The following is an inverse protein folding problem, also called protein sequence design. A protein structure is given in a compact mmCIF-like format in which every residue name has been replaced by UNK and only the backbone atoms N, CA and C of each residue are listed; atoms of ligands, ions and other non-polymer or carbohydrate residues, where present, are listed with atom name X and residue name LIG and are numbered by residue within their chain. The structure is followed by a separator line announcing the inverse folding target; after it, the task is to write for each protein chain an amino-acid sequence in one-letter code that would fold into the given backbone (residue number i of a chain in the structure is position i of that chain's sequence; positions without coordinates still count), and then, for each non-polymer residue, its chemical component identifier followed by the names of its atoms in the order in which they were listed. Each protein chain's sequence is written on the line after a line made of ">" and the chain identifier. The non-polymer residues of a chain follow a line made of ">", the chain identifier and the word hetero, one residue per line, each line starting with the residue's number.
data_IF_660108779082
#
_entry.id   IF_660108779082
#
_cell.length_a   1.000
_cell.length_b   1.000
_cell.length_c   1.000
_cell.angle_alpha   90.00
_cell.angle_beta   90.00
_cell.angle_gamma   90.00
#
_symmetry.space_group_name_H-M   'P 1'
#
loop_
_entity.id
_entity.type
_entity.pdbx_description
1 polymer ?
#
# COMPACT_ATOMS: atom_id res chain seq x y z
N UNK A 1 -37.33 -16.77 10.94
CA UNK A 1 -36.80 -15.57 11.20
C UNK A 1 -35.68 -15.33 10.67
N UNK A 2 -35.76 -14.93 9.71
CA UNK A 2 -34.54 -14.28 8.79
C UNK A 2 -33.14 -13.66 9.63
N UNK A 3 -32.40 -13.94 10.31
CA UNK A 3 -31.22 -12.98 10.32
C UNK A 3 -31.16 -11.88 9.91
N UNK A 4 -31.12 -10.56 10.44
CA UNK A 4 -31.42 -9.10 9.92
C UNK A 4 -29.89 -9.39 9.13
N UNK A 5 -29.75 -9.09 8.09
CA UNK A 5 -29.09 -8.91 6.93
C UNK A 5 -28.01 -7.39 7.35
N UNK A 6 -29.03 -6.23 7.92
CA UNK A 6 -28.43 -5.31 8.91
C UNK A 6 -27.14 -5.12 9.32
N UNK A 7 -27.32 -6.06 10.73
CA UNK A 7 -26.53 -6.47 11.70
C UNK A 7 -24.78 -7.13 11.01
N UNK A 8 -24.82 -7.44 10.02
CA UNK A 8 -24.16 -8.08 8.98
C UNK A 8 -23.08 -6.75 8.74
N UNK A 9 -24.00 -6.09 7.98
CA UNK A 9 -23.46 -4.73 7.65
C UNK A 9 -22.85 -3.87 8.01
N UNK A 10 -23.73 -3.76 9.62
CA UNK A 10 -23.02 -2.42 10.73
C UNK A 10 -21.29 -3.48 10.71
N UNK A 11 -21.31 -4.81 11.19
CA UNK A 11 -20.17 -5.03 11.64
C UNK A 11 -18.83 -5.17 10.61
N UNK A 12 -19.16 -5.03 9.30
CA UNK A 12 -18.28 -4.76 8.22
C UNK A 12 -18.28 -3.41 8.05
N UNK A 13 -18.81 -2.80 8.18
CA UNK A 13 -18.97 -1.04 8.38
C UNK A 13 -17.62 -0.70 9.26
N UNK A 14 -17.85 -0.89 10.82
CA UNK A 14 -16.70 -0.92 11.85
C UNK A 14 -15.42 -1.50 11.60
N UNK A 15 -15.48 -1.93 11.11
CA UNK A 15 -14.29 -3.23 10.67
C UNK A 15 -13.55 -2.19 8.92
N UNK A 16 -14.03 -1.91 8.30
CA UNK A 16 -13.10 -1.22 7.23
C UNK A 16 -13.15 0.02 7.51
N UNK A 17 -13.68 1.25 8.57
CA UNK A 17 -13.81 2.53 9.07
C UNK A 17 -12.22 2.68 10.14
N UNK A 18 -11.77 1.30 10.41
CA UNK A 18 -10.87 1.45 11.52
C UNK A 18 -9.55 1.47 10.51
N UNK A 19 -9.19 0.95 9.39
CA UNK A 19 -7.94 0.89 8.45
C UNK A 19 -7.68 1.95 7.85
N UNK A 20 -8.41 3.36 7.67
CA UNK A 20 -8.48 4.65 7.31
C UNK A 20 -7.58 5.89 7.96
N UNK A 21 -6.17 4.41 8.66
CA UNK A 21 -5.53 6.09 8.88
C UNK A 21 -3.87 6.21 8.25
N UNK A 22 -4.16 7.01 7.50
CA UNK A 22 -3.03 7.16 6.80
C UNK A 22 -2.00 7.93 7.61
N UNK A 23 -0.74 6.35 8.03
CA UNK A 23 0.35 7.07 8.60
C UNK A 23 0.86 8.68 7.69
N UNK A 24 0.92 9.83 8.41
CA UNK A 24 2.23 11.01 7.57
C UNK A 24 3.01 10.37 8.19
N UNK A 25 3.87 9.98 7.18
CA UNK A 25 5.18 9.54 7.03
C UNK A 25 6.18 10.43 6.03
N UNK A 26 7.07 11.11 7.44
CA UNK A 26 8.50 11.25 7.13
C UNK A 26 9.46 10.94 5.99
N UNK A 27 9.82 11.20 4.69
CA UNK A 27 10.37 10.62 3.81
C UNK A 27 11.71 10.61 4.46
N UNK A 28 12.62 9.78 4.21
CA UNK A 28 13.82 9.83 4.26
C UNK A 28 14.48 10.88 2.98
N UNK A 29 14.87 11.64 3.57
CA UNK A 29 15.25 13.18 2.84
C UNK A 29 16.48 12.45 2.14
N UNK A 30 16.85 11.71 1.00
CA UNK A 30 17.71 11.53 0.24
C UNK A 30 19.27 12.40 0.05
N UNK A 31 20.10 12.56 0.45
CA UNK A 31 21.01 14.11 0.69
C UNK A 31 21.50 14.51 -0.58
N UNK A 32 21.25 13.77 -1.74
CA UNK A 32 21.52 13.99 -2.90
C UNK A 32 20.50 14.75 -3.98
N UNK A 33 19.13 15.08 -3.15
CA UNK A 33 18.57 15.94 -3.93
C UNK A 33 18.51 17.47 -3.35
N UNK A 34 18.91 18.22 -4.78
CA UNK A 34 19.39 19.44 -4.47
C UNK A 34 17.64 19.92 -4.10
N UNK A 35 17.76 20.72 -3.18
CA UNK A 35 17.26 21.21 -2.21
C UNK A 35 16.43 22.64 -3.02
N UNK A 36 15.15 22.43 -3.46
CA UNK A 36 14.27 23.93 -4.25
C UNK A 36 14.83 25.25 -3.50
N UNK A 37 15.49 26.01 -4.40
CA UNK A 37 15.70 27.80 -3.58
C UNK A 37 13.81 28.02 -2.92
N UNK A 38 14.03 28.47 -2.22
CA UNK A 38 12.76 29.18 -1.34
C UNK A 38 12.53 30.47 -2.60
N UNK A 39 12.83 30.73 -3.25
CA UNK A 39 12.72 31.41 -4.02
C UNK A 39 11.70 31.33 -5.17
N UNK A 40 11.07 29.83 -5.50
CA UNK A 40 10.30 28.86 -6.94
C UNK A 40 9.21 28.62 -5.97
N UNK A 41 7.98 28.79 -6.63
CA UNK A 41 6.54 28.41 -6.39
C UNK A 41 6.45 27.03 -7.25
N UNK A 42 5.91 26.07 -6.37
CA UNK A 42 5.63 24.90 -7.01
C UNK A 42 3.85 24.92 -7.44
N UNK A 43 3.88 24.30 -8.73
CA UNK A 43 2.76 24.28 -9.25
C UNK A 43 1.94 22.81 -9.57
N UNK A 44 1.01 21.98 -8.59
CA UNK A 44 0.83 20.74 -9.56
C UNK A 44 0.57 20.84 -10.68
N UNK A 45 1.00 19.66 -11.53
CA UNK A 45 0.44 19.34 -12.93
C UNK A 45 -0.60 18.51 -12.75
N UNK A 46 0.15 17.25 -12.31
CA UNK A 46 -0.66 16.17 -11.90
C UNK A 46 -0.52 15.06 -11.23
N UNK A 47 -1.39 14.55 -10.94
CA UNK A 47 -1.05 13.08 -9.48
C UNK A 47 -1.31 11.95 -9.80
N UNK A 48 -0.86 10.96 -9.67
CA UNK A 48 -2.18 9.54 -9.34
C UNK A 48 -0.98 9.06 -8.10
N UNK A 49 -2.32 7.83 -7.64
CA UNK A 49 -1.48 6.84 -6.83
C UNK A 49 -1.73 5.39 -7.07
N UNK A 50 -0.86 4.66 -7.14
CA UNK A 50 -1.01 3.26 -7.52
C UNK A 50 -0.77 1.62 -6.44
N UNK A 51 -1.67 0.57 -6.13
CA UNK A 51 -1.30 -0.52 -5.27
C UNK A 51 -0.48 -1.42 -5.97
N UNK A 52 0.14 -2.02 -5.40
CA UNK A 52 0.51 -3.10 -6.04
C UNK A 52 1.03 -4.34 -4.85
N UNK A 53 0.16 -5.10 -4.92
CA UNK A 53 -0.30 -6.47 -3.81
C UNK A 53 0.26 -7.73 -4.41
N UNK A 54 1.35 -8.04 -3.44
CA UNK A 54 1.85 -9.32 -3.54
C UNK A 54 0.58 -10.30 -2.69
N UNK A 55 -0.22 -11.32 -3.04
CA UNK A 55 -1.00 -11.95 -2.05
C UNK A 55 -0.58 -12.80 -2.21
N UNK A 56 -0.96 -14.51 -1.97
CA UNK A 56 -0.95 -16.12 -1.64
C UNK A 56 -2.54 -16.12 -2.59
N UNK A 57 -2.62 -17.64 -3.26
CA UNK A 57 -3.29 -18.14 -3.72
C UNK A 57 -4.98 -17.79 -2.96
N UNK A 58 -4.51 -17.81 -1.93
CA UNK A 58 -5.96 -17.45 -1.59
C UNK A 58 -6.33 -16.48 -0.98
N UNK A 59 -5.98 -15.38 -1.79
CA UNK A 59 -6.12 -13.91 -1.63
C UNK A 59 -5.73 -13.07 -0.58
N UNK A 60 -4.93 -13.83 0.24
CA UNK A 60 -3.66 -13.13 1.82
C UNK A 60 -2.83 -12.60 1.20
N UNK A 61 -2.78 -10.81 1.11
CA UNK A 61 -1.94 -9.75 1.10
C UNK A 61 -0.75 -9.88 1.87
N UNK A 62 0.37 -10.38 1.10
CA UNK A 62 1.65 -10.97 2.31
C UNK A 62 2.62 -9.42 2.01
N UNK A 63 2.27 -8.68 0.91
CA UNK A 63 3.32 -7.40 0.74
C UNK A 63 2.68 -6.53 -0.31
N UNK A 64 2.65 -5.55 0.24
CA UNK A 64 1.85 -4.33 -0.16
C UNK A 64 3.04 -2.85 -0.52
N UNK A 65 2.89 -2.61 -1.60
CA UNK A 65 3.05 -1.25 -2.04
C UNK A 65 2.47 -0.04 -2.65
N UNK A 66 2.26 0.96 -1.70
CA UNK A 66 2.22 1.95 -2.29
C UNK A 66 2.12 3.09 -3.13
N UNK A 67 2.32 3.46 -4.09
CA UNK A 67 2.68 4.73 -5.14
C UNK A 67 2.35 5.94 -4.88
N UNK A 68 2.67 6.81 -5.06
CA UNK A 68 2.37 8.58 -5.19
C UNK A 68 3.24 8.93 -5.97
N UNK A 69 3.14 9.25 -7.09
CA UNK A 69 3.95 9.92 -8.46
C UNK A 69 3.00 11.32 -8.83
N UNK A 70 3.67 11.95 -9.06
CA UNK A 70 3.43 14.03 -9.14
C UNK A 70 4.10 14.78 -9.72
N UNK A 71 3.71 14.91 -10.91
CA UNK A 71 4.24 15.75 -11.56
C UNK A 71 3.85 17.57 -11.34
N UNK A 72 5.05 18.43 -11.23
CA UNK A 72 5.48 19.56 -10.86
C UNK A 72 5.80 20.79 -11.66
N UNK A 73 5.55 21.61 -12.02
CA UNK A 73 6.40 22.91 -12.68
C UNK A 73 6.58 23.40 -11.25
N UNK A 74 8.09 24.63 -11.41
CA UNK A 74 8.67 25.85 -11.05
C UNK A 74 8.37 26.27 -11.65
N UNK A 75 8.06 27.10 -11.01
CA UNK A 75 7.78 29.00 -11.32
C UNK A 75 8.42 29.97 -10.50
N UNK A 76 9.13 31.07 -11.27
CA UNK A 76 9.95 32.02 -11.01
C UNK A 76 9.29 33.01 -11.22
N UNK A 77 9.18 33.72 -9.85
CA UNK A 77 8.47 35.14 -10.22
C UNK A 77 8.61 36.29 -10.27
N UNK A 78 10.12 36.32 -10.36
CA UNK A 78 10.74 37.53 -11.00
C UNK A 78 10.95 37.43 -12.49
N UNK A 79 10.90 36.05 -12.78
CA UNK A 79 11.05 36.23 -14.97
C UNK A 79 9.93 34.80 -14.79
N UNK A 80 8.35 35.59 -15.18
CA UNK A 80 7.02 34.67 -15.39
C UNK A 80 6.84 33.59 -16.20
N UNK A 81 7.92 32.57 -16.68
CA UNK A 81 7.98 31.76 -17.46
C UNK A 81 8.34 30.68 -16.36
N UNK A 82 7.66 29.45 -17.01
CA UNK A 82 7.60 27.88 -16.55
C UNK A 82 9.06 27.57 -17.04
N UNK A 83 9.52 27.37 -15.94
CA UNK A 83 11.15 27.04 -15.85
C UNK A 83 11.51 25.39 -15.83
N UNK A 84 10.80 24.97 -15.34
CA UNK A 84 11.04 23.34 -15.08
C UNK A 84 10.21 22.54 -14.72
N UNK A 85 10.59 21.11 -15.13
CA UNK A 85 9.35 20.31 -14.68
C UNK A 85 10.08 19.50 -13.73
N UNK A 86 9.50 18.86 -12.68
CA UNK A 86 9.82 17.91 -11.51
C UNK A 86 9.00 16.58 -11.48
N UNK A 87 9.71 15.79 -10.92
CA UNK A 87 9.10 14.73 -10.75
C UNK A 87 8.78 14.17 -9.42
N UNK A 88 8.12 14.01 -8.80
CA UNK A 88 8.14 13.66 -7.40
C UNK A 88 7.30 12.00 -7.28
N UNK A 89 8.25 11.33 -6.51
CA UNK A 89 7.80 9.60 -6.37
C UNK A 89 7.95 9.58 -5.02
N UNK A 90 6.88 8.68 -4.58
CA UNK A 90 6.58 8.20 -2.98
C UNK A 90 6.20 6.85 -2.94
N UNK A 91 7.18 5.96 -2.38
CA UNK A 91 6.67 4.28 -2.26
C UNK A 91 7.00 3.77 -0.73
N UNK A 92 5.54 3.75 -0.58
CA UNK A 92 5.56 3.00 0.78
C UNK A 92 5.27 1.27 1.03
N UNK A 93 6.60 1.02 1.80
CA UNK A 93 6.14 -0.60 1.74
C UNK A 93 5.39 -1.24 3.14
N UNK A 94 4.32 -1.88 3.09
CA UNK A 94 3.86 -2.71 4.17
C UNK A 94 3.72 -4.21 4.12
N UNK A 95 4.32 -4.73 5.22
CA UNK A 95 3.94 -6.41 5.36
C UNK A 95 2.48 -6.58 5.81
N UNK A 96 1.74 -7.67 4.80
CA UNK A 96 0.53 -8.49 5.36
C UNK A 96 0.09 -8.48 6.84
N UNK A 97 -0.73 -8.31 7.36
CA UNK A 97 -1.30 -8.38 8.53
C UNK A 97 -2.21 -9.35 8.78
N UNK A 98 -2.64 -10.12 9.97
CA UNK A 98 -3.54 -11.24 10.07
C UNK A 98 -4.61 -10.61 10.71
N UNK A 99 -5.66 -11.28 11.06
CA UNK A 99 -7.09 -10.63 11.36
C UNK A 99 -6.68 -9.97 12.79
N UNK A 100 -5.47 -10.19 13.28
CA UNK A 100 -5.58 -10.07 15.34
C UNK A 100 -3.86 -8.68 14.69
N UNK A 101 -3.86 -8.04 13.67
CA UNK A 101 -2.71 -6.94 13.53
C UNK A 101 -1.54 -7.35 13.27
N UNK A 102 -1.22 -8.95 13.93
CA UNK A 102 0.12 -9.71 13.77
C UNK A 102 0.66 -9.67 12.37
N UNK A 103 2.14 -9.58 12.35
CA UNK A 103 2.76 -9.93 10.69
C UNK A 103 2.40 -11.07 10.27
N UNK A 104 2.19 -11.18 9.01
CA UNK A 104 2.76 -12.51 8.30
C UNK A 104 3.69 -12.59 7.83
N UNK A 105 4.60 -11.40 7.59
CA UNK A 105 5.43 -11.70 7.17
C UNK A 105 7.24 -11.08 7.96
N UNK A 106 8.14 -11.80 8.10
CA UNK A 106 8.99 -11.76 9.28
C UNK A 106 10.43 -10.95 8.19
N UNK A 107 10.69 -11.11 7.16
CA UNK A 107 11.37 -9.67 6.53
C UNK A 107 11.07 -9.93 4.77
N UNK A 108 11.40 -9.45 4.19
CA UNK A 108 11.63 -9.24 3.08
C UNK A 108 12.89 -8.29 2.27
N UNK A 109 13.93 -9.78 1.36
CA UNK A 109 15.15 -9.59 1.38
C UNK A 109 14.70 -9.07 -0.38
N UNK A 110 15.45 -8.17 -0.58
CA UNK A 110 16.19 -7.85 -2.26
C UNK A 110 17.72 -8.04 -2.71
N UNK A 111 17.93 -7.93 -3.62
CA UNK A 111 19.25 -8.16 -4.37
C UNK A 111 18.92 -6.71 -4.55
N UNK A 112 18.14 -5.94 -5.64
CA UNK A 112 18.05 -4.50 -5.68
C UNK A 112 16.73 -4.58 -6.26
N UNK A 113 15.93 -3.50 -5.75
CA UNK A 113 14.92 -2.83 -6.05
C UNK A 113 14.37 -1.49 -6.13
N UNK A 114 14.59 -1.33 -7.53
CA UNK A 114 14.69 0.16 -8.42
C UNK A 114 13.35 0.79 -8.77
N UNK A 115 13.14 1.64 -8.95
CA UNK A 115 12.39 2.51 -10.00
C UNK A 115 12.89 3.36 -10.52
N UNK A 116 12.96 3.70 -12.18
CA UNK A 116 12.85 4.55 -13.29
C UNK A 116 11.94 5.14 -13.56
N UNK A 117 12.12 6.40 -13.51
CA UNK A 117 10.34 7.37 -13.67
C UNK A 117 10.83 7.90 -15.26
N UNK A 118 9.97 7.47 -15.95
CA UNK A 118 9.41 7.96 -17.24
C UNK A 118 8.28 9.15 -17.97
N UNK A 119 8.22 9.77 -18.69
CA UNK A 119 7.18 10.36 -19.19
C UNK A 119 7.76 10.90 -20.60
N UNK A 120 6.30 11.41 -21.38
CA UNK A 120 6.58 11.73 -22.50
C UNK A 120 6.04 13.22 -22.82
N UNK A 121 6.63 13.98 -23.46
CA UNK A 121 6.99 15.42 -23.54
C UNK A 121 5.40 15.83 -24.32
N UNK A 122 5.49 17.12 -24.29
CA UNK A 122 4.48 17.84 -25.47
C UNK A 122 4.48 17.84 -26.74
N UNK A 123 5.36 17.02 -27.29
CA UNK A 123 6.35 16.89 -28.64
C UNK A 123 6.29 15.37 -28.78
N UNK A 124 5.75 14.58 -28.15
CA UNK A 124 5.79 13.09 -28.16
C UNK A 124 7.15 12.87 -28.13
N UNK A 125 8.24 13.13 -27.37
CA UNK A 125 8.97 12.58 -27.26
C UNK A 125 9.21 11.86 -26.03
N UNK A 126 9.37 10.70 -25.85
CA UNK A 126 9.73 9.63 -24.55
C UNK A 126 10.88 9.76 -23.80
N UNK A 127 10.85 10.29 -22.66
CA UNK A 127 12.03 10.40 -21.93
C UNK A 127 12.05 9.16 -20.99
N UNK A 128 12.60 8.37 -20.95
CA UNK A 128 13.31 7.07 -20.23
C UNK A 128 12.17 6.20 -20.46
N UNK A 129 13.13 4.59 -20.47
CA UNK A 129 12.76 3.45 -20.80
C UNK A 129 14.04 2.53 -20.13
N UNK A 130 14.54 2.75 -18.72
CA UNK A 130 15.63 2.40 -18.30
C UNK A 130 16.97 3.43 -18.55
N UNK A 131 17.45 4.15 -18.49
CA UNK A 131 18.60 5.70 -18.07
C UNK A 131 18.98 4.84 -16.92
N UNK A 132 20.26 5.25 -16.94
CA UNK A 132 21.10 4.58 -16.12
C UNK A 132 21.23 4.59 -14.33
N UNK A 133 20.13 6.00 -14.15
CA UNK A 133 20.23 6.30 -12.49
C UNK A 133 18.79 5.67 -12.11
N UNK A 134 18.44 5.16 -11.23
CA UNK A 134 17.09 4.96 -10.63
C UNK A 134 16.71 5.92 -9.80
N UNK A 135 15.49 6.38 -9.49
CA UNK A 135 14.80 7.92 -8.58
C UNK A 135 15.56 7.25 -7.32
N UNK A 136 15.49 6.06 -6.67
CA UNK A 136 15.66 5.46 -5.68
C UNK A 136 15.94 3.86 -5.92
N UNK A 137 17.10 3.11 -5.45
CA UNK A 137 17.19 2.02 -4.82
C UNK A 137 17.37 1.20 -3.99
N UNK A 138 16.61 0.35 -3.73
CA UNK A 138 16.66 -0.24 -2.25
C UNK A 138 18.14 -1.95 -2.36
N UNK A 139 19.05 -1.80 -1.68
CA UNK A 139 19.70 -3.09 -1.58
C UNK A 139 19.82 -3.89 -0.74
N UNK A 140 19.33 -4.91 -0.10
CA UNK A 140 18.67 -6.18 1.29
C UNK A 140 17.58 -5.95 1.82
N UNK A 141 17.55 -5.25 3.08
CA UNK A 141 16.59 -5.82 3.68
C UNK A 141 15.11 -4.53 3.42
N UNK A 142 13.77 -4.45 2.36
CA UNK A 142 12.95 -3.74 2.66
C UNK A 142 11.93 -3.60 4.38
N UNK A 143 11.92 -2.53 5.34
CA UNK A 143 11.45 -2.91 6.28
C UNK A 143 9.76 -2.46 6.15
N UNK A 144 8.91 -2.94 7.06
CA UNK A 144 7.75 -2.58 7.34
C UNK A 144 7.29 -0.91 7.96
N UNK A 145 6.73 -0.54 6.73
CA UNK A 145 6.18 1.08 7.09
C UNK A 145 7.30 1.90 6.04
N UNK A 146 8.34 1.58 5.72
CA UNK A 146 9.09 2.27 4.79
C UNK A 146 8.80 3.01 3.79
N UNK A 147 9.30 4.44 3.47
CA UNK A 147 8.78 4.91 2.64
C UNK A 147 10.58 5.36 2.17
N UNK A 148 10.74 4.96 0.79
CA UNK A 148 11.44 5.61 -0.29
C UNK A 148 10.99 6.84 -1.53
N UNK A 149 11.58 7.41 -1.53
CA UNK A 149 11.12 8.52 -2.60
C UNK A 149 12.26 9.73 -3.27
N UNK A 150 11.69 10.13 -4.60
CA UNK A 150 12.78 10.99 -4.58
C UNK A 150 11.80 12.06 -5.12
N UNK A 151 12.68 13.52 -5.12
CA UNK A 151 12.24 14.33 -6.15
C UNK A 151 13.37 14.35 -7.10
N UNK A 152 12.94 14.93 -8.40
CA UNK A 152 13.62 14.73 -9.97
C UNK A 152 13.41 15.53 -10.86
N UNK A 153 14.43 16.52 -10.95
CA UNK A 153 14.90 17.21 -12.26
C UNK A 153 14.13 16.64 -13.77
N UNK A 154 13.00 16.70 -14.15
CA UNK A 154 12.55 15.57 -15.78
C UNK A 154 12.93 16.51 -16.52
N UNK A 155 12.29 17.88 -16.91
CA UNK A 155 12.68 18.69 -17.75
C UNK A 155 13.16 20.05 -17.46
N UNK A 156 14.69 20.46 -17.72
CA UNK A 156 15.33 21.59 -17.04
C UNK A 156 14.65 22.97 -19.05
N UNK A 157 14.18 22.53 -19.48
CA UNK A 157 13.88 23.38 -20.36
C UNK A 157 12.11 23.60 -20.99
N UNK A 158 11.69 24.95 -20.82
CA UNK A 158 10.53 25.42 -21.06
C UNK A 158 9.88 24.98 -22.43
N UNK A 159 10.41 24.09 -23.32
CA UNK A 159 9.70 23.99 -24.53
C UNK A 159 8.50 22.99 -24.36
N UNK A 160 8.65 21.97 -23.26
CA UNK A 160 7.63 21.20 -22.79
C UNK A 160 6.74 21.71 -22.24
N UNK A 161 5.36 22.11 -22.74
CA UNK A 161 4.22 22.84 -22.39
C UNK A 161 3.19 22.09 -20.88
N UNK A 162 3.43 20.57 -21.35
CA UNK A 162 2.63 19.46 -21.07
C UNK A 162 3.21 18.56 -20.92
N UNK A 163 2.97 17.18 -19.70
CA UNK A 163 3.50 16.04 -20.33
C UNK A 163 2.04 15.56 -20.51
N UNK A 164 2.02 14.36 -21.74
CA UNK A 164 1.08 13.71 -22.19
C UNK A 164 0.71 11.82 -21.73
N UNK A 165 2.50 11.91 -20.84
CA UNK A 165 2.36 10.29 -20.04
C UNK A 165 3.50 10.61 -18.95
N UNK A 166 3.21 10.35 -17.84
CA UNK A 166 4.16 10.16 -16.28
C UNK A 166 4.13 9.12 -15.46
N UNK A 167 4.90 8.49 -15.30
CA UNK A 167 5.09 7.33 -13.84
C UNK A 167 6.66 7.00 -13.85
N UNK A 168 6.62 5.50 -13.99
CA UNK A 168 8.01 4.82 -13.92
C UNK A 168 7.77 3.24 -13.68
N UNK A 169 8.81 2.37 -14.03
CA UNK A 169 9.03 0.98 -14.07
C UNK A 169 9.94 0.90 -12.58
N UNK A 170 9.12 0.01 -12.06
CA UNK A 170 9.96 -0.78 -10.86
C UNK A 170 10.98 -1.79 -11.52
N UNK A 171 11.63 -2.17 -11.15
CA UNK A 171 12.89 -3.58 -11.35
C UNK A 171 12.76 -4.08 -9.62
N UNK A 172 12.28 -5.49 -9.74
CA UNK A 172 12.45 -6.07 -8.64
C UNK A 172 13.61 -7.61 -9.04
N UNK A 173 15.08 -7.53 -8.33
CA UNK A 173 15.54 -8.55 -8.48
C UNK A 173 16.15 -9.07 -7.09
N UNK A 174 16.07 -10.57 -6.95
CA UNK A 174 16.45 -11.63 -6.11
C UNK A 174 15.39 -10.89 -4.96
N UNK A 175 13.85 -10.77 -5.08
CA UNK A 175 12.72 -10.74 -4.10
C UNK A 175 12.67 -12.22 -3.64
N UNK A 176 12.55 -12.34 -1.87
CA UNK A 176 12.23 -13.10 -1.13
C UNK A 176 11.80 -12.45 0.04
N UNK A 177 10.80 -13.29 0.03
CA UNK A 177 8.88 -12.59 0.68
C UNK A 177 9.85 -14.71 2.18
N UNK A 178 9.78 -13.83 3.50
CA UNK A 178 9.56 -15.16 4.66
C UNK A 178 8.58 -14.07 5.32
N UNK A 179 7.56 -15.49 5.44
CA UNK A 179 6.82 -15.25 6.74
C UNK A 179 6.85 -15.82 7.86
N UNK A 180 6.53 -15.39 9.00
CA UNK A 180 6.50 -15.32 10.13
C UNK A 180 6.75 -16.13 10.54
N UNK A 181 6.32 -17.53 10.36
CA UNK A 181 6.66 -18.90 10.66
C UNK A 181 7.76 -19.93 9.84
N UNK A 182 8.77 -18.69 9.09
CA UNK A 182 9.81 -19.31 8.55
C UNK A 182 9.61 -19.73 6.77
N UNK A 183 8.51 -20.17 6.45
CA UNK A 183 8.03 -20.16 4.97
C UNK A 183 8.98 -19.26 3.96
N UNK A 184 9.62 -19.32 2.95
CA UNK A 184 10.43 -18.33 2.18
C UNK A 184 9.64 -18.51 0.89
N UNK A 185 9.49 -17.59 0.51
CA UNK A 185 8.99 -17.77 -1.19
C UNK A 185 9.80 -17.00 -1.64
N UNK A 186 11.12 -17.50 -2.64
CA UNK A 186 11.99 -16.97 -3.95
C UNK A 186 10.95 -16.49 -4.98
N UNK A 187 10.89 -14.99 -5.45
CA UNK A 187 9.84 -14.85 -6.73
C UNK A 187 10.74 -14.92 -7.51
N UNK A 188 12.17 -14.47 -7.28
CA UNK A 188 12.66 -14.22 -8.73
C UNK A 188 13.85 -15.22 -8.79
N UNK A 189 13.33 -16.57 -9.81
CA UNK A 189 14.23 -16.52 -10.90
C UNK A 189 14.68 -15.69 -11.85
N UNK A 190 13.63 -15.18 -12.03
CA UNK A 190 14.15 -13.91 -13.28
C UNK A 190 13.61 -12.39 -12.50
N UNK A 191 14.30 -10.95 -12.72
CA UNK A 191 13.40 -10.20 -12.98
C UNK A 191 12.01 -9.72 -12.75
N UNK A 192 11.36 -9.44 -12.24
CA UNK A 192 10.26 -8.40 -12.25
C UNK A 192 10.24 -6.96 -12.34
N UNK A 193 9.77 -6.72 -13.86
CA UNK A 193 9.28 -5.53 -14.48
C UNK A 193 7.84 -4.76 -14.59
N UNK A 194 7.55 -4.08 -13.32
CA UNK A 194 5.61 -3.43 -13.45
C UNK A 194 5.97 -1.95 -14.14
N UNK A 195 5.54 -1.95 -15.17
CA UNK A 195 5.83 -0.38 -15.64
C UNK A 195 3.69 0.07 -15.29
N UNK A 196 4.43 1.56 -14.49
CA UNK A 196 3.15 1.83 -14.36
C UNK A 196 2.73 3.58 -14.69
N UNK A 197 2.12 3.82 -15.52
CA UNK A 197 1.87 5.25 -16.37
C UNK A 197 0.74 5.29 -16.59
N UNK A 198 0.70 6.84 -16.06
CA UNK A 198 -0.66 7.71 -16.35
C UNK A 198 -0.88 8.96 -18.02
N UNK A 199 -1.85 8.68 -18.35
CA UNK A 199 -2.08 9.32 -19.40
C UNK A 199 -3.12 10.67 -19.58
N UNK A 200 -2.07 11.72 -20.01
CA UNK A 200 -2.77 13.27 -19.61
C UNK A 200 -3.87 13.42 -20.00
N UNK A 201 -4.93 13.90 -18.91
CA UNK A 201 -6.28 13.90 -18.72
C UNK A 201 -6.67 12.57 -18.55
N UNK A 202 -6.37 12.24 -17.97
CA UNK A 202 -6.65 10.45 -17.31
C UNK A 202 -6.86 10.84 -16.34
N UNK A 203 -7.84 10.39 -15.30
CA UNK A 203 -8.07 10.35 -13.84
C UNK A 203 -7.23 9.23 -13.14
N UNK A 204 -7.38 7.89 -14.00
CA UNK A 204 -6.57 6.62 -13.26
C UNK A 204 -5.07 6.48 -14.27
N UNK A 205 -4.34 5.63 -13.69
CA UNK A 205 -3.26 5.18 -14.45
C UNK A 205 -3.22 4.02 -15.16
N UNK A 206 -2.81 3.82 -15.85
CA UNK A 206 -3.34 2.60 -17.32
C UNK A 206 -2.56 1.29 -16.40
N UNK A 207 -3.78 0.17 -16.93
CA UNK A 207 -3.34 -1.28 -16.30
C UNK A 207 -1.80 -1.35 -16.43
N UNK A 208 -0.88 -1.52 -15.44
CA UNK A 208 0.42 -2.05 -15.60
C UNK A 208 0.88 -3.30 -16.32
N UNK A 209 2.34 -2.88 -17.32
CA UNK A 209 2.37 -4.18 -17.90
C UNK A 209 3.43 -4.66 -17.10
N UNK A 210 3.12 -6.30 -16.97
CA UNK A 210 3.99 -6.69 -15.88
C UNK A 210 4.64 -7.91 -16.64
N UNK A 211 6.03 -8.08 -16.51
CA UNK A 211 6.82 -9.37 -17.01
C UNK A 211 7.23 -9.33 -15.59
N UNK A 212 6.71 -10.67 -15.69
CA UNK A 212 6.73 -11.64 -14.64
C UNK A 212 6.95 -13.16 -14.92
N UNK A 213 8.00 -13.78 -15.81
CA UNK A 213 7.83 -14.73 -16.29
C UNK A 213 6.60 -16.32 -15.84
N UNK A 214 6.85 -16.06 -14.53
CA UNK A 214 6.46 -17.41 -13.14
C UNK A 214 4.76 -16.62 -12.13
N UNK A 215 4.78 -15.61 -12.22
CA UNK A 215 3.83 -15.09 -11.52
C UNK A 215 2.53 -14.32 -12.15
N UNK A 216 1.43 -15.53 -11.40
CA UNK A 216 0.02 -14.81 -12.45
C UNK A 216 -0.43 -13.31 -11.46
N UNK A 217 -1.08 -12.63 -12.39
CA UNK A 217 -1.16 -10.99 -12.17
C UNK A 217 -2.53 -10.63 -12.64
N UNK A 218 -3.38 -10.08 -11.97
CA UNK A 218 -4.15 -8.99 -12.38
C UNK A 218 -4.14 -7.70 -12.24
N UNK A 219 -4.32 -6.72 -13.40
CA UNK A 219 -3.82 -5.52 -13.31
C UNK A 219 -5.45 -4.80 -13.99
N UNK A 220 -5.28 -3.54 -12.41
CA UNK A 220 -6.35 -2.86 -12.99
C UNK A 220 -6.14 -1.15 -12.93
N UNK A 221 -6.71 -0.30 -13.01
CA UNK A 221 -6.04 1.30 -13.25
C UNK A 221 -5.76 1.76 -12.17
N UNK A 222 -5.88 1.00 -11.12
CA UNK A 222 -5.41 1.89 -9.66
C UNK A 222 -4.60 0.68 -8.62
N UNK A 223 -4.51 -0.31 -9.20
CA UNK A 223 -4.51 -1.46 -8.08
C UNK A 223 -3.72 -2.51 -9.20
N UNK A 224 -2.87 -3.01 -8.76
CA UNK A 224 -2.09 -4.96 -9.32
C UNK A 224 -2.36 -5.56 -8.01
N UNK A 225 -2.92 -7.31 -8.41
CA UNK A 225 -2.31 -8.06 -7.83
C UNK A 225 -1.72 -8.68 -8.19
N UNK A 226 -0.30 -9.72 -7.63
CA UNK A 226 0.58 -10.73 -8.45
C UNK A 226 0.18 -11.86 -7.22
N UNK A 227 -0.32 -13.05 -8.05
CA UNK A 227 -0.52 -14.10 -6.81
C UNK A 227 0.69 -15.08 -6.77
N UNK A 228 1.09 -15.27 -5.44
CA UNK A 228 1.86 -16.43 -5.40
C UNK A 228 1.39 -17.90 -4.84
N UNK A 229 1.93 -19.06 -5.52
CA UNK A 229 1.28 -19.75 -5.28
C UNK A 229 2.31 -20.34 -3.71
N UNK A 230 0.80 -20.78 -3.11
CA UNK A 230 1.31 -21.45 -1.58
C UNK A 230 0.56 -21.32 -0.29
N UNK A 231 0.52 -22.39 0.66
CA UNK A 231 -0.05 -22.41 1.57
C UNK A 231 -0.80 -20.80 2.14
N UNK A 232 -2.29 -20.90 3.13
CA UNK A 232 -2.35 -19.93 3.68
C UNK A 232 -1.37 -19.94 4.81
N UNK A 233 -0.96 -18.86 5.61
CA UNK A 233 -0.31 -18.97 6.70
C UNK A 233 -0.75 -19.46 7.81
N UNK A 234 0.26 -20.11 8.77
CA UNK A 234 -0.46 -21.48 9.91
C UNK A 234 -0.88 -20.05 10.72
N UNK A 235 -0.13 -18.45 11.14
CA UNK A 235 -0.75 -17.80 12.25
C UNK A 235 -1.76 -16.89 11.50
N UNK A 236 -2.41 -16.97 10.16
CA UNK A 236 -3.40 -15.99 9.79
C UNK A 236 -4.65 -17.39 10.04
N UNK A 237 -4.72 -18.65 10.29
CA UNK A 237 -5.87 -19.28 10.53
C UNK A 237 -5.87 -19.51 12.05
N UNK A 238 -4.76 -19.22 12.89
CA UNK A 238 -4.51 -19.46 14.58
C UNK A 238 -5.70 -17.60 14.49
N UNK A 239 -5.40 -17.06 13.97
CA UNK A 239 -6.03 -15.79 14.11
C UNK A 239 -7.59 -15.74 13.93
N UNK A 240 -7.27 -16.19 13.23
CA UNK A 240 -9.15 -16.50 12.37
C UNK A 240 -9.86 -16.99 13.82
N UNK A 241 -9.25 -18.47 14.11
CA UNK A 241 -10.15 -18.80 15.10
C UNK A 241 -9.68 -18.16 16.69
N UNK A 242 -9.11 -17.94 16.89
CA UNK A 242 -9.16 -16.62 17.83
C UNK A 242 -9.71 -15.05 17.69
N UNK A 243 -10.19 -14.74 16.51
CA UNK A 243 -10.87 -13.78 16.21
C UNK A 243 -12.46 -14.22 16.32
N UNK A 244 -13.14 -15.51 15.89
CA UNK A 244 -14.08 -16.01 15.73
C UNK A 244 -14.58 -16.45 17.15
N UNK A 245 -14.18 -16.99 17.99
CA UNK A 245 -14.26 -17.53 18.94
C UNK A 245 -14.53 -16.17 20.30
N UNK A 246 -13.92 -15.21 20.10
CA UNK A 246 -13.66 -13.83 20.32
C UNK A 246 -15.16 -13.48 20.08
N UNK A 247 -15.63 -13.45 19.25
CA UNK A 247 -16.56 -13.14 18.40
C UNK A 247 -17.97 -13.75 19.04
N UNK A 248 -17.94 -14.42 18.95
CA UNK A 248 -18.98 -15.81 19.38
C UNK A 248 -18.97 -15.95 21.30
N UNK A 249 -18.19 -15.34 21.65
CA UNK A 249 -18.23 -15.15 22.98
C UNK A 249 -18.90 -13.99 23.92
N UNK A 250 -18.68 -13.07 22.69
CA UNK A 250 -19.48 -11.72 23.31
C UNK A 250 -20.51 -11.42 22.49
N UNK A 251 -21.17 -12.12 21.79
CA UNK A 251 -22.24 -12.72 21.06
C UNK A 251 -23.11 -13.21 21.83
N UNK A 252 -22.72 -14.63 22.76
CA UNK A 252 -23.48 -15.21 23.81
C UNK A 252 -23.59 -14.37 25.03
N UNK A 253 -22.72 -13.92 25.39
CA UNK A 253 -22.39 -12.53 27.15
C UNK A 253 -23.68 -11.76 26.41
N UNK A 254 -23.60 -11.28 25.65
CA UNK A 254 -24.85 -10.48 25.11
C UNK A 254 -26.07 -10.70 25.09
N UNK A 255 -26.41 -12.00 24.63
CA UNK A 255 -27.59 -12.71 24.56
C UNK A 255 -28.31 -12.94 26.04
N UNK A 256 -27.05 -13.81 26.77
CA UNK A 256 -27.41 -13.82 28.27
C UNK A 256 -27.80 -12.34 28.70
N UNK A 257 -26.75 -11.42 28.51
CA UNK A 257 -27.38 -9.97 29.25
C UNK A 257 -28.48 -9.69 29.17
N UNK A 258 -29.04 -9.85 27.51
CA UNK A 258 -30.46 -9.51 27.28
C UNK A 258 -31.38 -10.38 28.35
N UNK A 259 -30.85 -11.37 28.23
CA UNK A 259 -32.12 -12.23 28.66
C UNK A 259 -32.19 -11.87 30.76
N UNK A 260 -30.98 -11.69 31.07
CA UNK A 260 -31.23 -11.32 32.23
C UNK A 260 -31.64 -10.13 32.88
N UNK A 261 -31.32 -8.89 31.86
CA UNK A 261 -32.48 -7.73 31.88
C UNK A 261 -33.44 -7.83 31.65
N UNK A 262 -34.20 -9.04 30.87
CA UNK A 262 -35.82 -9.56 30.54
C UNK A 262 -36.53 -10.31 31.62
N UNK A 263 -35.59 -10.40 33.08
CA UNK A 263 -36.26 -11.16 33.86
C UNK A 263 -36.28 -12.69 33.65
N UNK A 264 -35.68 -12.98 32.07
CA UNK A 264 -35.71 -14.20 32.11
C UNK A 264 -34.57 -15.42 32.24
N UNK A 265 -33.75 -15.28 32.82
CA UNK A 265 -32.93 -16.15 33.11
C UNK A 265 -32.34 -15.10 34.61
N UNK A 266 -31.54 -15.81 35.67
CA UNK A 266 -30.54 -15.57 36.52
C UNK A 266 -29.83 -16.02 36.74
N UNK A 267 -28.52 -14.89 36.24
CA UNK A 267 -27.32 -14.60 36.30
C UNK A 267 -27.01 -14.98 37.24
N UNK A 268 -25.59 -16.10 37.98
CA UNK A 268 -24.98 -16.32 39.17
C UNK A 268 -24.07 -15.38 39.97
N UNK A 269 -23.37 -14.54 38.93
CA UNK A 269 -22.33 -13.68 38.83
C UNK A 269 -22.75 -12.59 39.67
N UNK A 270 -24.15 -12.25 39.15
CA UNK A 270 -24.32 -10.86 39.83
C UNK A 270 -25.27 -10.96 41.30
N UNK A 271 -25.24 -12.44 41.31
CA UNK A 271 -25.52 -12.44 43.05
C UNK A 271 -24.67 -11.98 44.02
N UNK A 272 -23.36 -11.99 43.68
CA UNK A 272 -22.31 -12.01 44.69
C UNK A 272 -22.17 -10.22 45.19
N UNK A 273 -22.59 -9.44 44.06
CA UNK A 273 -22.46 -8.22 44.19
C UNK A 273 -23.77 -7.31 45.58
N UNK A 274 -24.75 -8.11 45.30
CA UNK A 274 -25.72 -7.61 46.02
C UNK A 274 -25.97 -8.20 47.26
N UNK A 275 -25.35 -8.42 48.03
CA UNK A 275 -25.71 -8.89 49.23
C UNK A 275 -24.96 -7.55 50.23
N UNK A 276 -26.03 -6.62 50.74
CA UNK A 276 -25.43 -5.93 51.89
C UNK A 276 -25.15 -6.70 53.03
N UNK A 277 -24.15 -6.57 53.88
CA UNK A 277 -24.17 -6.94 55.08
C UNK A 277 -25.39 -6.82 56.20
N UNK A 278 -26.37 -7.86 56.25
CA UNK A 278 -27.32 -7.80 57.28
C UNK A 278 -26.55 -7.57 58.50
N UNK A 279 -26.68 -6.47 59.59
CA UNK A 279 -26.71 -6.00 60.98
C UNK A 279 -28.17 -6.04 61.29
#
# INVERSE_FOLDING_TARGET
>A
MNPNRWLIGIVFGIMMVSMIVTPSVMAAENDGSKKISPKLQTFEIDAFTYRISFQLSDGIEIFLLRCSFKTLYLYQHHHPTVSKHYFQSYVGFYFGKSPLGRSLVSSIDVTNLAFYPQWIDSRGDPHNMLGETPAFAINGKIRDGQLSGNFQLIDPYASSRYLLQFGGTFEFKGLVITLAEGTKYNLTENTIHIEIVKEFNEYNPNEPDIASGNIAHDSFANYAYLTIEGPTPLLQLLDLVVLISAVSLVLVSISLFILWFKGRIDLPMLKRVASPSQQ
#
